data_IF_445071513694
#
_entry.id   IF_445071513694
#
_cell.length_a   1.000
_cell.length_b   1.000
_cell.length_c   1.000
_cell.angle_alpha   90.00
_cell.angle_beta   90.00
_cell.angle_gamma   90.00
#
_symmetry.space_group_name_H-M   'P 1'
#
loop_
_entity.id
_entity.type
_entity.pdbx_description
1 polymer ?
#
# COMPACT_ATOMS: atom_id res chain seq x y z
N UNK A 1 21.68 1.12 -54.55
CA UNK A 1 21.91 1.75 -53.59
C UNK A 1 21.86 2.62 -52.19
N UNK A 2 21.48 4.02 -52.70
CA UNK A 2 20.75 4.90 -51.56
C UNK A 2 19.16 4.62 -51.49
N UNK A 3 18.52 4.90 -52.48
CA UNK A 3 17.07 4.03 -52.27
C UNK A 3 16.64 2.85 -51.29
N UNK A 4 17.51 2.50 -51.74
CA UNK A 4 16.96 0.71 -50.20
C UNK A 4 18.15 1.33 -48.78
N UNK A 5 18.70 1.90 -48.39
CA UNK A 5 19.38 2.18 -47.18
C UNK A 5 17.96 3.22 -46.75
N UNK A 6 17.19 3.97 -47.91
CA UNK A 6 16.48 4.92 -47.13
C UNK A 6 15.47 4.67 -46.72
N UNK A 7 14.73 3.54 -47.45
CA UNK A 7 13.79 2.30 -47.39
C UNK A 7 13.99 1.81 -46.25
N UNK A 8 14.84 1.02 -46.24
CA UNK A 8 15.18 0.73 -44.37
C UNK A 8 15.84 1.62 -43.02
N UNK A 9 15.80 2.61 -43.57
CA UNK A 9 15.83 3.47 -42.30
C UNK A 9 14.18 3.60 -42.05
N UNK A 10 13.37 4.03 -42.94
CA UNK A 10 12.39 4.58 -42.74
C UNK A 10 10.73 3.11 -42.11
N UNK A 11 11.59 1.58 -42.15
CA UNK A 11 10.95 0.68 -42.04
C UNK A 11 11.61 0.44 -40.27
N UNK A 12 12.81 1.08 -40.22
CA UNK A 12 13.08 0.69 -38.45
C UNK A 12 13.12 2.17 -37.73
N UNK A 13 12.44 3.04 -38.11
CA UNK A 13 11.67 3.93 -37.59
C UNK A 13 10.15 4.09 -37.06
N UNK A 14 9.39 2.84 -37.74
CA UNK A 14 8.11 2.25 -37.76
C UNK A 14 8.01 1.42 -37.19
N UNK A 15 9.36 0.63 -36.41
CA UNK A 15 9.00 0.00 -35.74
C UNK A 15 9.40 -0.24 -34.16
N UNK A 16 9.61 1.30 -33.76
CA UNK A 16 9.79 1.90 -32.70
C UNK A 16 8.95 2.34 -31.93
N UNK A 17 7.90 2.42 -32.73
CA UNK A 17 6.42 2.62 -31.84
C UNK A 17 5.89 1.86 -30.84
N UNK A 18 5.93 1.35 -29.54
CA UNK A 18 5.42 0.64 -28.66
C UNK A 18 4.04 1.61 -28.53
N UNK A 19 2.91 1.29 -28.70
CA UNK A 19 2.41 1.57 -28.56
C UNK A 19 2.03 1.99 -27.21
N UNK A 20 1.74 3.08 -26.48
CA UNK A 20 1.86 3.04 -25.03
C UNK A 20 0.31 2.83 -24.66
N UNK A 21 0.28 1.53 -23.75
CA UNK A 21 -0.54 0.64 -23.47
C UNK A 21 -1.65 1.86 -23.23
N UNK A 22 -3.37 1.05 -23.25
CA UNK A 22 -4.49 1.55 -22.92
C UNK A 22 -5.03 1.88 -21.91
N UNK A 23 -5.78 2.04 -21.41
CA UNK A 23 -6.00 2.78 -19.99
C UNK A 23 -6.66 1.42 -19.52
N UNK A 24 -7.42 0.71 -20.52
CA UNK A 24 -7.60 -0.76 -20.31
C UNK A 24 -6.74 -1.41 -19.62
N UNK A 25 -5.61 -1.65 -20.22
CA UNK A 25 -4.56 -2.40 -19.44
C UNK A 25 -3.94 -1.88 -18.00
N UNK A 26 -3.53 -1.03 -18.26
CA UNK A 26 -3.01 0.03 -17.24
C UNK A 26 -3.72 0.04 -15.58
N UNK A 27 -5.02 -0.22 -15.83
CA UNK A 27 -6.07 -0.26 -14.33
C UNK A 27 -6.43 -1.33 -14.16
N UNK A 28 -6.11 -2.55 -14.84
CA UNK A 28 -6.38 -3.65 -14.98
C UNK A 28 -6.42 -4.42 -13.21
N UNK A 29 -7.80 -4.26 -12.58
CA UNK A 29 -8.15 -4.65 -11.34
C UNK A 29 -7.36 -6.00 -10.97
N UNK A 30 -6.69 -5.77 -9.69
CA UNK A 30 -6.57 -6.89 -8.87
C UNK A 30 -8.07 -8.00 -8.70
N UNK A 31 -7.95 -9.59 -8.65
CA UNK A 31 -8.86 -10.64 -7.96
C UNK A 31 -8.50 -9.95 -6.09
N UNK A 32 -9.23 -10.16 -4.96
CA UNK A 32 -9.01 -10.35 -3.70
C UNK A 32 -8.97 -11.95 -3.50
N UNK A 33 -8.25 -12.66 -3.23
CA UNK A 33 -8.72 -14.00 -2.42
C UNK A 33 -7.05 -14.22 -1.61
N UNK A 34 -6.88 -14.77 -0.76
CA UNK A 34 -5.67 -15.68 0.04
C UNK A 34 -4.56 -15.22 -0.62
N UNK A 35 -4.48 -15.93 -1.99
CA UNK A 35 -3.04 -15.69 -2.99
C UNK A 35 -3.13 -14.60 -4.04
N UNK A 36 -3.46 -13.32 -3.45
CA UNK A 36 -3.75 -12.11 -3.68
C UNK A 36 -1.81 -11.52 -3.43
N UNK A 37 -1.43 -10.90 -4.82
CA UNK A 37 -0.20 -10.09 -4.91
C UNK A 37 -0.02 -8.97 -3.45
N UNK A 38 -1.03 -9.06 -3.19
CA UNK A 38 -0.87 -7.72 -1.87
C UNK A 38 -0.75 -7.81 -0.85
N UNK A 39 -0.26 -8.87 -0.59
CA UNK A 39 -0.01 -8.97 0.98
C UNK A 39 1.36 -8.86 1.12
N UNK A 40 1.52 -9.35 2.46
CA UNK A 40 3.14 -8.48 3.30
C UNK A 40 3.34 -7.09 3.55
N UNK A 41 4.31 -6.64 3.87
CA UNK A 41 4.62 -5.24 4.55
C UNK A 41 4.76 -4.47 2.59
N UNK A 42 4.29 -3.09 3.08
CA UNK A 42 4.32 -2.32 2.05
C UNK A 42 5.03 -0.92 2.32
N UNK A 43 5.77 0.27 1.71
CA UNK A 43 5.97 2.02 2.16
C UNK A 43 5.04 2.38 1.06
N UNK A 44 4.21 3.48 1.60
CA UNK A 44 3.84 4.83 1.20
C UNK A 44 5.07 5.52 -0.01
N UNK A 45 5.17 5.68 -1.00
CA UNK A 45 6.07 5.91 -1.43
C UNK A 45 5.19 7.63 -2.30
N UNK A 46 3.75 7.71 -2.80
CA UNK A 46 3.45 8.56 -3.53
C UNK A 46 1.72 8.32 -3.16
N UNK A 47 0.80 9.27 -2.62
CA UNK A 47 -0.68 9.40 -3.05
C UNK A 47 -0.87 10.64 -4.17
N UNK A 48 -2.11 10.70 -4.77
CA UNK A 48 -2.96 11.41 -5.14
C UNK A 48 -3.92 11.52 -4.69
N UNK A 49 -5.39 12.92 -4.74
CA UNK A 49 -6.79 12.58 -4.31
C UNK A 49 -7.21 13.50 -5.41
N UNK A 50 -8.72 12.84 -5.59
CA UNK A 50 -9.81 13.80 -6.41
C UNK A 50 -10.03 14.94 -6.12
N UNK A 51 -10.61 14.73 -4.69
CA UNK A 51 -11.44 16.32 -4.25
C UNK A 51 -10.56 16.75 -3.17
N UNK A 52 -10.69 18.35 -3.62
CA UNK A 52 -10.00 19.11 -2.24
C UNK A 52 -9.95 19.12 -1.02
N UNK A 53 -10.95 18.53 -0.41
CA UNK A 53 -11.12 17.95 0.70
C UNK A 53 -10.68 16.97 1.45
N UNK A 54 -9.94 16.13 1.02
CA UNK A 54 -9.17 15.19 0.61
C UNK A 54 -7.90 15.48 0.98
N UNK A 55 -6.90 16.99 0.29
CA UNK A 55 -5.63 17.22 0.33
C UNK A 55 -5.19 17.21 1.72
N UNK A 56 -5.84 18.34 2.40
CA UNK A 56 -5.05 18.29 3.51
C UNK A 56 -4.58 16.90 4.83
N UNK A 57 -5.54 16.11 4.54
CA UNK A 57 -5.56 14.50 5.29
C UNK A 57 -4.29 14.38 4.94
N UNK A 58 -4.17 13.44 3.97
CA UNK A 58 -2.85 12.48 2.77
C UNK A 58 -1.60 14.13 3.19
N UNK A 59 -1.56 14.88 3.06
CA UNK A 59 -0.43 16.04 3.20
C UNK A 59 -0.01 16.06 4.46
N UNK A 60 -0.62 15.76 5.22
CA UNK A 60 -0.54 15.84 6.65
C UNK A 60 0.55 14.68 7.07
N UNK A 61 0.35 14.00 6.46
CA UNK A 61 1.72 12.53 6.45
C UNK A 61 2.63 12.58 6.16
N UNK A 62 3.99 12.23 7.22
CA UNK A 62 5.22 12.35 6.40
C UNK A 62 5.30 11.54 5.71
N UNK A 63 5.13 9.88 6.75
CA UNK A 63 5.57 9.15 6.48
C UNK A 63 4.66 8.00 6.34
N UNK A 64 4.05 6.41 5.86
CA UNK A 64 3.36 5.64 6.13
C UNK A 64 3.64 4.19 5.85
N UNK A 65 3.66 3.19 6.26
CA UNK A 65 3.30 1.63 5.67
C UNK A 65 2.71 1.14 6.70
N UNK A 66 2.02 -0.24 5.39
CA UNK A 66 1.03 -0.93 5.68
C UNK A 66 1.78 -2.12 5.66
N UNK A 67 0.85 -3.53 6.36
CA UNK A 67 1.01 -4.77 6.07
C UNK A 67 -0.12 -5.42 5.92
N UNK A 68 -0.13 -6.51 4.67
CA UNK A 68 -1.27 -6.37 4.73
C UNK A 68 -1.67 -8.32 4.57
N UNK A 69 -2.26 -9.13 5.52
CA UNK A 69 -2.15 -10.46 5.89
C UNK A 69 -3.60 -10.80 5.74
N UNK A 70 -3.72 -12.25 4.71
CA UNK A 70 -4.91 -12.81 4.54
C UNK A 70 -5.21 -13.76 5.45
N UNK A 71 -6.38 -13.33 5.83
CA UNK A 71 -6.82 -14.94 6.79
C UNK A 71 -8.00 -15.93 5.78
N UNK A 72 -7.12 -17.08 5.84
CA UNK A 72 -7.77 -17.87 4.60
C UNK A 72 -9.25 -18.66 4.39
N UNK A 73 -9.40 -18.47 5.99
CA UNK A 73 -10.98 -19.17 6.13
C UNK A 73 -12.00 -18.32 6.06
N UNK A 74 -11.60 -16.58 6.37
CA UNK A 74 -13.15 -15.60 6.53
C UNK A 74 -13.26 -14.75 5.26
N UNK A 75 -12.01 -14.37 4.09
CA UNK A 75 -12.48 -13.23 3.20
C UNK A 75 -12.40 -12.53 3.64
N UNK A 76 -11.04 -12.43 4.96
CA UNK A 76 -11.10 -10.70 5.31
C UNK A 76 -9.40 -10.74 5.17
N UNK A 77 -8.84 -9.57 4.94
CA UNK A 77 -7.86 -9.33 4.70
C UNK A 77 -7.30 -8.18 6.15
N UNK A 78 -6.55 -8.38 6.70
CA UNK A 78 -5.87 -7.83 8.49
C UNK A 78 -4.74 -6.75 7.75
N UNK A 79 -5.32 -5.86 8.16
CA UNK A 79 -4.54 -4.34 8.03
C UNK A 79 -3.79 -3.90 9.40
N UNK A 80 -2.44 -4.00 9.24
CA UNK A 80 -1.68 -3.28 9.81
C UNK A 80 -1.23 -1.85 9.78
N UNK A 81 -1.10 -0.93 10.15
CA UNK A 81 -1.27 0.49 9.65
C UNK A 81 -0.13 1.43 10.75
N UNK A 82 0.56 2.24 10.03
CA UNK A 82 1.86 2.65 10.70
C UNK A 82 1.96 4.12 9.91
N UNK A 83 1.42 5.43 10.46
CA UNK A 83 1.65 6.32 9.82
C UNK A 83 2.30 7.52 10.92
N UNK A 84 3.31 8.07 10.87
CA UNK A 84 3.89 9.42 11.22
C UNK A 84 2.98 10.91 10.74
N UNK A 85 2.57 11.54 11.63
CA UNK A 85 2.19 12.44 11.33
C UNK A 85 2.80 13.60 12.22
N UNK A 86 3.91 14.40 11.25
CA UNK A 86 4.60 15.26 12.01
C UNK A 86 5.74 14.76 13.14
N UNK A 87 5.81 14.46 14.02
CA UNK A 87 6.47 13.88 15.23
C UNK A 87 5.94 12.89 15.93
N UNK A 88 4.92 12.23 15.31
CA UNK A 88 4.67 11.24 16.37
C UNK A 88 3.87 10.43 15.20
N UNK A 89 3.68 9.15 15.77
CA UNK A 89 3.66 7.86 15.02
C UNK A 89 2.07 7.53 15.37
N UNK A 90 1.26 7.30 14.41
CA UNK A 90 -0.13 6.52 14.95
C UNK A 90 -0.17 5.27 14.05
N UNK A 91 -0.32 4.20 15.16
CA UNK A 91 -0.53 3.24 14.16
C UNK A 91 -1.97 2.22 15.05
N UNK A 92 -1.85 1.34 13.77
CA UNK A 92 -3.26 0.20 14.16
C UNK A 92 -3.90 -0.87 13.80
N UNK A 93 -4.34 -1.47 13.81
CA UNK A 93 -5.29 -3.45 13.07
C UNK A 93 -6.51 -2.49 12.57
N UNK A 94 -6.82 -3.11 11.63
CA UNK A 94 -8.25 -3.00 11.02
C UNK A 94 -8.33 -4.12 10.21
N UNK A 95 -9.73 -4.73 9.93
CA UNK A 95 -10.25 -5.42 9.24
C UNK A 95 -10.71 -5.44 7.84
N UNK A 96 -10.25 -5.69 6.68
CA UNK A 96 -11.11 -5.01 5.54
C UNK A 96 -11.98 -6.67 5.12
N UNK A 97 -13.40 -6.64 4.62
CA UNK A 97 -13.49 -7.33 4.05
C UNK A 97 -14.12 -7.63 2.90
N UNK A 98 -13.82 -8.68 2.04
CA UNK A 98 -13.82 -8.67 0.61
C UNK A 98 -14.91 -9.23 0.02
N UNK A 99 -15.55 -8.59 -0.78
CA UNK A 99 -16.78 -8.37 -2.16
C UNK A 99 -16.44 -8.00 -3.39
N UNK A 100 -16.17 -9.44 -4.15
CA UNK A 100 -16.05 -9.28 -5.20
C UNK A 100 -14.38 -8.82 -5.46
N UNK A 101 -13.88 -7.65 -6.36
CA UNK A 101 -12.22 -7.09 -6.59
C UNK A 101 -12.36 -5.96 -5.47
N UNK A 102 -13.28 -5.57 -4.55
CA UNK A 102 -13.34 -4.56 -3.43
C UNK A 102 -13.37 -4.73 -1.81
N UNK A 103 -12.57 -4.28 -1.55
CA UNK A 103 -12.09 -4.56 0.23
C UNK A 103 -13.33 -3.50 0.78
N UNK A 104 -13.95 -3.84 2.14
CA UNK A 104 -14.78 -3.05 2.96
C UNK A 104 -14.14 -3.17 4.36
N UNK A 105 -13.87 -1.62 4.83
CA UNK A 105 -12.78 -1.65 5.43
C UNK A 105 -13.35 -0.21 6.48
N UNK A 106 -13.35 -0.54 8.12
CA UNK A 106 -13.76 0.62 8.69
C UNK A 106 -12.28 0.71 9.90
N UNK A 107 -12.08 2.06 9.84
CA UNK A 107 -10.90 2.81 10.54
C UNK A 107 -11.55 3.03 12.07
N UNK A 108 -11.03 2.90 12.81
CA UNK A 108 -11.55 4.08 14.50
C UNK A 108 -10.03 3.99 14.66
N UNK A 109 -10.10 5.39 14.76
CA UNK A 109 -8.45 6.33 14.98
C UNK A 109 -8.56 7.47 15.87
N UNK A 110 -8.48 7.02 17.12
CA UNK A 110 -8.22 8.24 18.10
C UNK A 110 -10.24 8.71 18.78
N UNK A 111 -10.82 7.37 18.39
CA UNK A 111 -12.08 7.60 18.17
C UNK A 111 -13.52 8.34 17.51
N UNK A 112 -12.30 8.53 16.17
CA UNK A 112 -12.79 8.49 15.01
C UNK A 112 -13.14 7.49 14.04
N UNK A 113 -14.28 7.47 13.34
CA UNK A 113 -14.76 6.34 12.75
C UNK A 113 -14.81 6.65 11.40
N UNK A 114 -14.07 6.29 10.14
CA UNK A 114 -14.26 6.31 8.98
C UNK A 114 -14.13 4.87 8.00
N UNK A 115 -15.37 5.14 6.90
CA UNK A 115 -15.79 3.92 6.07
C UNK A 115 -15.05 4.07 4.39
N UNK A 116 -14.57 2.84 4.23
CA UNK A 116 -13.42 2.57 3.37
C UNK A 116 -13.81 1.88 2.28
N UNK A 117 -14.01 2.14 0.80
CA UNK A 117 -14.08 0.81 0.05
C UNK A 117 -12.38 1.13 -0.90
N UNK A 118 -11.79 -0.36 -0.73
CA UNK A 118 -10.84 -0.27 -1.43
C UNK A 118 -10.42 -1.25 -2.78
N UNK A 119 -9.62 -0.79 -3.44
CA UNK A 119 -9.63 -1.52 -4.97
C UNK A 119 -7.92 -1.34 -5.11
N UNK A 120 -7.58 -2.74 -6.08
CA UNK A 120 -6.18 -2.87 -5.91
C UNK A 120 -5.76 -3.06 -7.75
N UNK A 121 -5.11 -2.93 -8.14
CA UNK A 121 -4.63 -2.84 -9.28
C UNK A 121 -3.17 -3.20 -9.86
N UNK A 122 -3.32 -4.37 -11.22
CA UNK A 122 -1.50 -4.75 -11.45
C UNK A 122 -0.72 -3.77 -11.62
N UNK A 123 0.25 -3.44 -11.65
CA UNK A 123 1.18 -2.94 -11.60
C UNK A 123 2.64 -3.54 -10.97
N UNK A 124 3.99 -2.51 -11.10
CA UNK A 124 5.24 -3.47 -10.78
C UNK A 124 5.21 -4.43 -9.89
N UNK A 125 6.16 -5.65 -9.72
CA UNK A 125 6.35 -6.62 -9.22
C UNK A 125 6.29 -6.08 -7.27
N UNK A 126 7.57 -4.84 -7.09
CA UNK A 126 7.41 -4.66 -6.06
C UNK A 126 6.46 -3.62 -5.79
N UNK A 127 5.45 -3.24 -5.99
CA UNK A 127 4.72 -1.80 -5.97
C UNK A 127 3.29 -2.45 -5.77
N UNK A 128 2.50 -1.65 -5.10
CA UNK A 128 0.73 -2.24 -4.44
C UNK A 128 0.52 -0.71 -4.78
N UNK A 129 -0.45 -0.72 -6.10
CA UNK A 129 -1.15 0.26 -6.07
C UNK A 129 -2.86 0.18 -5.27
N UNK A 130 -3.14 1.06 -4.57
CA UNK A 130 -4.26 0.73 -4.27
C UNK A 130 -5.35 1.83 -4.19
N UNK A 131 -6.16 2.20 -4.57
CA UNK A 131 -7.53 3.34 -4.99
C UNK A 131 -8.32 2.90 -3.53
N UNK A 132 -8.56 4.28 -2.70
CA UNK A 132 -9.13 4.23 -1.25
C UNK A 132 -10.35 4.99 -1.43
N UNK A 133 -12.12 4.91 -1.54
CA UNK A 133 -12.34 5.43 -1.08
C UNK A 133 -13.43 5.52 -0.32
N UNK A 134 -12.75 7.08 0.56
CA UNK A 134 -13.60 7.45 1.78
C UNK A 134 -14.95 7.77 1.30
N UNK A 135 -15.82 6.93 2.38
CA UNK A 135 -17.01 6.74 2.72
C UNK A 135 -17.86 8.14 3.84
N UNK A 136 -19.19 8.76 3.14
CA UNK A 136 -20.03 9.37 4.12
C UNK A 136 -20.80 8.20 5.18
N UNK A 137 -21.03 9.02 6.25
CA UNK A 137 -22.05 7.67 7.07
C UNK A 137 -23.19 7.32 6.18
N UNK A 138 -23.74 8.11 4.90
CA UNK A 138 -24.99 7.89 4.56
C UNK A 138 -24.02 6.78 3.54
N UNK A 139 -23.13 6.46 3.29
CA UNK A 139 -22.58 5.55 2.23
C UNK A 139 -22.12 6.53 1.29
N UNK A 140 -22.41 7.58 0.43
CA UNK A 140 -21.69 7.97 -0.80
C UNK A 140 -20.73 8.87 -0.56
N UNK A 141 -19.90 8.68 -1.34
CA UNK A 141 -18.46 9.08 -1.80
C UNK A 141 -18.30 10.71 -1.12
N UNK A 142 -17.40 10.27 -0.38
CA UNK A 142 -16.83 11.83 0.00
C UNK A 142 -15.03 12.13 -0.97
N UNK A 143 -14.85 11.66 -1.58
CA UNK A 143 -13.43 11.75 -2.36
C UNK A 143 -13.02 10.08 -2.33
N UNK A 144 -11.59 10.35 -3.53
CA UNK A 144 -10.66 8.76 -3.50
C UNK A 144 -9.72 9.29 -3.54
N UNK A 145 -8.49 8.50 -2.58
CA UNK A 145 -7.14 8.28 -2.87
C UNK A 145 -6.49 7.28 -3.60
N UNK A 146 -5.65 7.78 -4.07
CA UNK A 146 -4.61 6.67 -4.97
C UNK A 146 -3.40 6.70 -4.70
N UNK A 147 -2.86 5.51 -4.18
CA UNK A 147 -2.18 5.46 -2.82
C UNK A 147 -1.30 4.08 -3.96
N UNK A 148 0.39 4.17 -4.25
CA UNK A 148 1.68 3.52 -4.43
C UNK A 148 2.02 3.60 -3.48
N UNK A 149 2.24 2.50 -3.10
CA UNK A 149 3.24 2.06 -2.03
C UNK A 149 4.33 0.54 -3.09
N UNK A 150 5.64 0.38 -1.81
CA UNK A 150 6.43 -0.17 -2.94
C UNK A 150 7.14 -1.05 -1.82
N UNK A 151 7.84 -1.91 -1.75
CA UNK A 151 8.67 -3.08 -0.76
C UNK A 151 9.58 -2.12 0.11
N UNK A 152 10.13 -0.91 -0.46
CA UNK A 152 11.41 -0.11 0.33
C UNK A 152 11.08 0.92 0.89
N UNK A 153 9.78 1.48 -0.10
CA UNK A 153 10.14 2.99 0.10
C UNK A 153 10.39 3.54 -1.35
N UNK A 154 11.28 3.03 -2.18
CA UNK A 154 12.17 3.55 -3.45
C UNK A 154 11.47 2.88 -4.04
N UNK A 155 11.10 3.56 -5.51
CA UNK A 155 10.50 3.59 -7.21
C UNK A 155 11.86 3.68 -7.98
N UNK A 156 11.58 2.73 -9.23
CA UNK A 156 11.85 3.51 -10.23
C UNK A 156 11.61 4.76 -10.83
N UNK A 157 12.33 5.46 -11.83
CA UNK A 157 11.59 6.76 -12.84
C UNK A 157 10.42 6.26 -13.41
N UNK A 158 10.73 5.11 -14.09
CA UNK A 158 9.92 4.84 -15.50
C UNK A 158 8.38 3.93 -14.31
N UNK A 159 8.32 3.04 -13.37
CA UNK A 159 7.75 2.96 -12.83
C UNK A 159 6.64 4.22 -12.10
N UNK A 160 7.08 4.94 -12.00
CA UNK A 160 6.60 6.30 -11.28
C UNK A 160 5.45 7.00 -12.68
N UNK A 161 6.27 6.69 -13.97
CA UNK A 161 6.03 7.53 -14.88
C UNK A 161 4.16 6.34 -15.28
N UNK A 162 4.56 5.41 -14.96
CA UNK A 162 3.53 4.30 -14.89
C UNK A 162 2.40 4.63 -14.00
N UNK A 163 2.88 4.90 -12.72
CA UNK A 163 1.57 5.09 -11.77
C UNK A 163 1.05 6.46 -12.29
N UNK A 164 1.93 7.93 -12.85
CA UNK A 164 1.22 8.76 -13.18
C UNK A 164 0.10 8.48 -14.86
N UNK A 165 0.06 7.80 -15.29
CA UNK A 165 -0.62 7.19 -16.17
C UNK A 165 -1.93 6.54 -15.75
N UNK A 166 -1.65 5.45 -14.76
CA UNK A 166 -2.41 5.01 -14.29
C UNK A 166 -3.65 5.95 -13.19
N UNK A 167 -2.77 6.77 -12.80
CA UNK A 167 -3.57 8.06 -12.23
C UNK A 167 -4.67 9.14 -13.22
N UNK A 168 -3.54 9.09 -14.18
CA UNK A 168 -4.59 9.84 -15.58
C UNK A 168 -6.05 8.87 -16.24
N UNK A 169 -5.67 7.48 -16.46
CA UNK A 169 -6.55 6.65 -16.62
C UNK A 169 -7.89 6.82 -15.73
N UNK A 170 -7.81 7.11 -14.07
CA UNK A 170 -8.16 6.78 -13.05
C UNK A 170 -8.92 7.96 -12.77
N UNK A 171 -8.99 9.01 -13.88
CA UNK A 171 -9.11 10.61 -13.43
C UNK A 171 -8.90 11.33 -11.90
N UNK A 172 -7.83 11.03 -11.83
CA UNK A 172 -6.92 11.76 -10.56
C UNK A 172 -6.51 13.26 -11.51
N UNK A 173 -6.64 13.81 -10.64
CA UNK A 173 -5.99 15.30 -10.85
C UNK A 173 -4.07 15.12 -10.85
N UNK A 174 -3.29 15.71 -11.78
CA UNK A 174 -2.12 15.87 -11.86
C UNK A 174 -1.27 16.51 -10.53
N UNK A 175 -1.62 16.22 -9.27
CA UNK A 175 -0.82 16.97 -8.34
C UNK A 175 -0.50 15.46 -7.09
N UNK A 176 0.46 15.29 -6.92
CA UNK A 176 0.52 14.55 -5.88
C UNK A 176 1.72 14.42 -5.02
N UNK A 177 1.33 13.76 -3.47
CA UNK A 177 2.36 14.13 -2.12
C UNK A 177 2.67 12.83 -2.24
N UNK A 178 4.16 13.20 -2.03
CA UNK A 178 5.70 12.19 -2.14
C UNK A 178 5.77 12.11 -0.14
N UNK A 179 5.98 11.41 0.16
CA UNK A 179 6.34 10.82 1.25
C UNK A 179 7.48 10.71 1.22
N UNK A 180 8.20 10.74 2.63
CA UNK A 180 9.46 10.37 3.84
C UNK A 180 9.97 9.00 3.92
N UNK A 181 10.64 8.52 4.05
CA UNK A 181 11.40 7.37 4.38
C UNK A 181 11.56 7.32 6.04
N UNK A 182 11.36 7.68 6.90
CA UNK A 182 11.61 7.84 8.69
C UNK A 182 10.35 7.13 9.13
N UNK A 183 10.13 6.17 8.82
CA UNK A 183 9.21 5.19 8.95
C UNK A 183 8.54 4.88 10.88
N UNK A 184 7.56 4.62 11.19
CA UNK A 184 7.37 4.37 12.11
C UNK A 184 7.82 2.73 13.08
N UNK A 185 8.93 3.11 13.98
CA UNK A 185 8.97 1.57 13.92
C UNK A 185 7.53 0.85 14.25
N UNK A 186 7.49 -1.24 14.04
CA UNK A 186 6.82 -1.77 14.60
C UNK A 186 6.16 -2.18 16.05
N UNK A 187 5.14 -1.27 16.35
CA UNK A 187 4.61 -1.30 18.09
C UNK A 187 4.47 -2.96 18.47
N UNK A 188 3.94 -3.71 17.51
CA UNK A 188 3.97 -5.27 17.76
C UNK A 188 5.17 -6.23 18.40
N UNK A 189 6.24 -5.40 17.32
CA UNK A 189 7.67 -6.19 17.88
C UNK A 189 8.23 -5.29 19.29
N UNK A 190 7.97 -4.30 19.91
CA UNK A 190 8.27 -3.91 21.27
C UNK A 190 7.59 -4.51 21.79
N UNK A 191 6.52 -4.82 21.96
CA UNK A 191 5.49 -5.35 22.93
C UNK A 191 5.97 -7.56 23.01
N UNK A 192 7.07 -7.53 22.51
CA UNK A 192 7.21 -8.66 23.01
C UNK A 192 8.16 -8.97 24.15
N UNK A 193 7.70 -9.62 25.00
CA UNK A 193 9.43 -9.81 25.84
C UNK A 193 10.06 -11.02 25.91
N UNK A 194 11.88 -10.32 25.86
CA UNK A 194 12.87 -11.14 25.67
C UNK A 194 12.24 -12.30 26.48
N UNK A 195 12.29 -13.40 26.52
CA UNK A 195 12.25 -14.81 27.77
C UNK A 195 13.52 -15.40 26.77
N UNK A 196 14.73 -14.96 27.03
CA UNK A 196 15.86 -16.09 27.17
C UNK A 196 16.57 -16.16 28.29
N UNK A 197 16.59 -16.86 29.61
CA UNK A 197 17.48 -17.43 30.04
C UNK A 197 18.33 -17.00 30.77
N UNK A 198 18.41 -17.08 32.28
CA UNK A 198 18.78 -17.16 33.42
C UNK A 198 18.14 -17.84 34.61
N UNK A 199 18.18 -18.80 35.22
CA UNK A 199 19.18 -19.75 35.97
C UNK A 199 18.82 -21.19 36.00
N UNK A 200 19.91 -21.55 35.29
CA UNK A 200 20.09 -23.44 35.78
C UNK A 200 20.49 -23.47 37.56
N UNK A 201 20.22 -24.62 38.00
CA UNK A 201 20.86 -25.28 39.10
C UNK A 201 20.56 -24.23 40.95
N UNK A 202 19.67 -25.59 41.54
CA UNK A 202 20.16 -25.97 42.82
C UNK A 202 19.38 -26.88 43.48
N UNK A 203 19.58 -27.99 43.22
CA UNK A 203 19.11 -29.21 44.25
C UNK A 203 20.23 -29.84 44.44
N UNK A 204 20.96 -29.59 45.75
CA UNK A 204 21.00 -30.97 46.43
C UNK A 204 20.82 -30.63 48.27
N UNK A 205 20.87 -31.92 49.17
CA UNK A 205 21.11 -31.70 50.15
C UNK A 205 20.29 -31.61 51.39
N UNK A 206 19.68 -33.02 51.89
CA UNK A 206 19.33 -33.33 52.95
C UNK A 206 20.11 -33.46 54.54
N UNK A 207 19.31 -33.24 55.46
CA UNK A 207 19.83 -34.15 56.91
C UNK A 207 20.10 -33.25 58.35
N UNK A 208 19.06 -33.35 59.12
CA UNK A 208 19.30 -33.55 60.33
C UNK A 208 19.60 -32.76 61.38
N UNK A 209 18.24 -32.83 62.46
CA UNK A 209 18.43 -32.59 64.07
C UNK A 209 18.57 -31.36 64.71
N UNK A 210 17.26 -30.84 65.33
CA UNK A 210 17.64 -31.10 67.10
C UNK A 210 16.04 -31.09 67.54
#
# INVERSE_FOLDING_TARGET
MAAQLVVALLALTSLGAASEPDCKELVKPLVLDSHSPIYGKWVLHVGAWDQPGLKNDLVSVNSSWVELSASPDSGVITIYWADRLKNKCLQGIANATISGMASHTTYNINGHTSYHDGKYYETCADCLLSEDTTLLPDGKSKGRYLFLFTRTGTLDPSELETFKKQAECLSFPAEFHFVGSDLCPDDRETASPAAESTESEQTDGEVTAK
#
